data_IF_848692382501
#
_entry.id   IF_848692382501
#
_cell.length_a   1.000
_cell.length_b   1.000
_cell.length_c   1.000
_cell.angle_alpha   90.00
_cell.angle_beta   90.00
_cell.angle_gamma   90.00
#
_symmetry.space_group_name_H-M   'P 1'
#
loop_
_entity.id
_entity.type
_entity.pdbx_description
1 polymer ?
#
# COMPACT_ATOMS: atom_id res chain seq x y z
N UNK A 1 17.46 22.90 -18.28
CA UNK A 1 17.78 22.07 -17.63
C UNK A 1 16.30 22.04 -16.34
N UNK A 2 15.77 21.09 -16.38
CA UNK A 2 14.29 20.66 -15.28
C UNK A 2 14.98 20.71 -13.91
N UNK A 3 14.71 21.29 -13.07
CA UNK A 3 15.33 21.06 -11.76
C UNK A 3 14.31 19.78 -11.25
N UNK A 4 15.35 19.04 -10.71
CA UNK A 4 14.77 17.47 -10.48
C UNK A 4 13.82 17.48 -9.18
N UNK A 5 14.15 18.49 -8.16
CA UNK A 5 12.89 18.48 -7.01
C UNK A 5 11.56 19.06 -7.58
N UNK A 6 11.55 19.79 -8.55
CA UNK A 6 10.43 20.36 -9.68
C UNK A 6 9.52 19.54 -9.91
N UNK A 7 10.54 18.35 -11.01
CA UNK A 7 9.92 17.30 -11.52
C UNK A 7 9.56 16.03 -10.86
N UNK A 8 10.22 16.20 -9.21
CA UNK A 8 9.27 14.90 -8.13
C UNK A 8 8.45 15.67 -7.70
N UNK A 9 8.19 16.72 -7.28
CA UNK A 9 6.76 17.54 -6.64
C UNK A 9 5.83 16.67 -7.59
N UNK A 10 6.19 17.42 -9.00
CA UNK A 10 4.99 17.01 -10.14
C UNK A 10 4.34 15.74 -9.91
N UNK A 11 5.33 14.79 -10.25
CA UNK A 11 4.63 13.32 -10.08
C UNK A 11 4.03 13.13 -9.04
N UNK A 12 4.54 13.71 -7.59
CA UNK A 12 3.72 13.52 -6.45
C UNK A 12 2.37 13.50 -6.07
N UNK A 13 2.29 15.04 -7.13
CA UNK A 13 0.97 15.68 -7.20
C UNK A 13 -0.04 14.88 -7.92
N UNK A 14 0.44 14.18 -9.11
CA UNK A 14 -0.52 13.35 -10.12
C UNK A 14 -0.54 12.31 -9.15
N UNK A 15 0.54 11.50 -8.54
CA UNK A 15 0.17 10.00 -8.02
C UNK A 15 -1.02 10.62 -7.26
N UNK A 16 -0.77 11.73 -5.94
CA UNK A 16 -1.86 12.03 -5.04
C UNK A 16 -3.21 12.42 -5.85
N UNK A 17 -3.40 12.55 -6.88
CA UNK A 17 -4.75 13.30 -7.78
C UNK A 17 -5.04 11.85 -7.81
N UNK A 18 -4.39 10.82 -8.84
CA UNK A 18 -4.73 9.73 -9.38
C UNK A 18 -5.61 8.96 -7.64
N UNK A 19 -4.40 8.56 -6.98
CA UNK A 19 -5.31 7.85 -5.47
C UNK A 19 -6.50 8.21 -4.93
N UNK A 20 -6.47 9.82 -4.71
CA UNK A 20 -8.09 10.74 -4.80
C UNK A 20 -9.27 9.85 -5.70
N UNK A 21 -8.39 10.52 -6.50
CA UNK A 21 -9.73 9.89 -7.89
C UNK A 21 -10.71 8.31 -7.75
N UNK A 22 -9.43 7.71 -7.77
CA UNK A 22 -9.74 5.89 -7.44
C UNK A 22 -10.24 5.89 -5.96
N UNK A 23 -9.74 6.43 -5.22
CA UNK A 23 -10.71 6.02 -3.99
C UNK A 23 -12.08 7.14 -3.60
N UNK A 24 -12.22 7.97 -4.04
CA UNK A 24 -13.56 8.77 -4.17
C UNK A 24 -14.44 7.52 -4.76
N UNK A 25 -14.18 7.39 -6.13
CA UNK A 25 -14.72 5.90 -6.65
C UNK A 25 -15.20 4.67 -5.55
N UNK A 26 -13.85 4.48 -5.04
CA UNK A 26 -14.54 2.89 -4.20
C UNK A 26 -15.02 3.45 -2.97
N UNK A 27 -15.26 4.82 -2.47
CA UNK A 27 -15.93 5.32 -1.32
C UNK A 27 -17.52 5.24 -2.21
N UNK A 28 -17.94 5.79 -3.25
CA UNK A 28 -19.15 5.61 -3.57
C UNK A 28 -19.92 4.36 -4.08
N UNK A 29 -18.98 3.23 -4.02
CA UNK A 29 -19.17 2.06 -4.24
C UNK A 29 -19.39 1.01 -2.99
N UNK A 30 -18.38 1.27 -2.06
CA UNK A 30 -18.70 0.91 -0.75
C UNK A 30 -19.77 1.14 -0.17
N UNK A 31 -20.36 2.62 -0.58
CA UNK A 31 -21.28 3.47 0.51
C UNK A 31 -22.65 2.65 -0.50
N UNK A 32 -22.67 1.79 -2.06
CA UNK A 32 -24.04 1.51 -2.21
C UNK A 32 -24.44 0.00 -2.06
N UNK A 33 -23.01 -0.77 -1.31
CA UNK A 33 -23.03 -1.72 -0.96
C UNK A 33 -23.63 -1.44 0.50
N UNK A 34 -23.04 -1.16 1.22
CA UNK A 34 -24.15 -0.73 2.46
C UNK A 34 -23.33 0.54 3.37
N UNK A 35 -24.24 1.31 3.62
CA UNK A 35 -24.13 2.56 4.94
C UNK A 35 -23.34 1.86 5.66
N UNK A 36 -22.78 0.66 6.75
CA UNK A 36 -22.01 0.28 7.05
C UNK A 36 -20.38 0.28 6.84
N UNK A 37 -20.38 0.15 5.21
CA UNK A 37 -19.00 0.43 4.98
C UNK A 37 -18.53 1.68 4.73
N UNK A 38 -19.01 2.61 5.29
CA UNK A 38 -19.30 4.36 5.38
C UNK A 38 -17.51 4.55 6.01
N UNK A 39 -17.93 4.04 7.66
CA UNK A 39 -16.16 3.80 8.20
C UNK A 39 -15.33 3.44 7.75
N UNK A 40 -14.85 2.24 7.37
CA UNK A 40 -14.14 1.57 6.21
C UNK A 40 -13.81 2.41 4.87
N UNK A 41 -14.35 2.94 4.41
CA UNK A 41 -13.60 3.75 3.63
C UNK A 41 -13.19 5.07 3.83
N UNK A 42 -13.55 5.81 4.66
CA UNK A 42 -12.96 6.70 5.29
C UNK A 42 -12.14 6.69 5.83
N UNK A 43 -11.76 5.71 6.89
CA UNK A 43 -10.37 5.30 7.11
C UNK A 43 -9.49 4.95 5.83
N UNK A 44 -9.75 4.10 5.19
CA UNK A 44 -9.14 3.52 3.79
C UNK A 44 -8.40 5.22 3.04
N UNK A 45 -9.78 5.94 3.02
CA UNK A 45 -9.33 7.55 2.45
C UNK A 45 -7.95 8.61 3.76
N UNK A 46 -8.66 8.36 4.81
CA UNK A 46 -7.68 8.93 5.29
C UNK A 46 -6.09 8.10 5.66
N UNK A 47 -6.03 6.99 5.95
CA UNK A 47 -4.93 6.06 5.80
C UNK A 47 -4.02 6.07 4.29
N UNK A 48 -4.31 6.46 3.37
CA UNK A 48 -3.53 6.82 2.14
C UNK A 48 -3.39 7.63 1.40
N UNK A 49 -4.49 9.12 1.75
CA UNK A 49 -4.13 10.70 1.17
C UNK A 49 -3.43 10.85 2.35
N UNK A 50 -3.07 10.52 3.69
CA UNK A 50 -2.62 11.35 4.77
C UNK A 50 -1.34 11.19 4.55
N UNK A 51 -1.16 9.53 3.91
CA UNK A 51 0.24 8.98 3.14
C UNK A 51 1.23 10.62 2.10
N UNK A 52 2.33 10.74 2.05
CA UNK A 52 3.53 9.92 2.90
C UNK A 52 4.32 10.41 1.70
N UNK A 53 6.03 10.30 1.76
CA UNK A 53 7.16 10.64 0.77
C UNK A 53 6.43 9.54 -0.90
N UNK A 54 5.46 9.04 -1.28
CA UNK A 54 5.29 8.44 -2.55
C UNK A 54 6.60 7.61 -3.26
N UNK A 55 7.78 7.01 -2.40
CA UNK A 55 8.89 6.69 -3.03
C UNK A 55 8.79 5.79 -3.93
N UNK A 56 7.83 4.56 -4.00
CA UNK A 56 7.61 3.68 -4.67
C UNK A 56 7.49 3.92 -6.26
N UNK A 57 5.95 4.58 -6.04
CA UNK A 57 5.85 5.27 -7.24
C UNK A 57 6.92 6.37 -8.43
N UNK A 58 7.30 7.05 -7.45
CA UNK A 58 8.64 7.66 -8.08
C UNK A 58 9.55 7.26 -8.09
N UNK A 59 10.03 5.70 -8.19
CA UNK A 59 10.90 4.88 -8.03
C UNK A 59 10.58 4.27 -9.60
N UNK A 60 9.49 4.08 -9.20
CA UNK A 60 9.09 2.94 -10.74
C UNK A 60 8.74 3.82 -12.25
N UNK A 61 7.87 5.26 -11.68
CA UNK A 61 8.61 6.05 -13.14
C UNK A 61 9.82 6.62 -13.25
N UNK A 62 10.83 6.43 -12.73
CA UNK A 62 11.94 7.01 -12.65
C UNK A 62 12.64 6.04 -13.57
N UNK A 63 12.46 5.10 -13.38
CA UNK A 63 12.91 3.91 -13.98
C UNK A 63 12.02 3.52 -15.53
N UNK A 64 10.93 3.48 -15.62
CA UNK A 64 10.37 3.91 -16.80
C UNK A 64 10.83 4.69 -17.46
N UNK A 65 11.30 6.25 -17.28
CA UNK A 65 12.13 6.82 -18.05
C UNK A 65 13.32 6.75 -18.31
N UNK A 66 13.73 6.15 -17.30
CA UNK A 66 15.26 5.93 -17.91
C UNK A 66 15.57 4.66 -18.53
N UNK A 67 14.61 4.37 -18.50
CA UNK A 67 14.35 3.04 -19.78
C UNK A 67 13.75 3.45 -21.67
N UNK A 68 13.62 4.77 -21.54
CA UNK A 68 12.98 5.90 -22.89
C UNK A 68 11.63 5.97 -22.86
N UNK A 69 10.91 5.52 -21.46
CA UNK A 69 9.60 6.06 -21.69
C UNK A 69 9.59 7.48 -21.76
N UNK A 70 7.88 7.97 -22.18
CA UNK A 70 7.60 8.77 -22.16
C UNK A 70 6.42 9.52 -21.17
N UNK A 71 6.66 10.58 -20.84
CA UNK A 71 5.41 11.55 -19.58
C UNK A 71 4.13 10.91 -20.59
N UNK A 72 3.90 10.44 -19.21
CA UNK A 72 2.11 9.67 -20.13
C UNK A 72 1.13 9.40 -18.56
N UNK A 73 -0.18 9.49 -18.54
CA UNK A 73 -1.16 9.51 -16.93
C UNK A 73 -1.14 8.10 -17.18
N UNK A 74 -1.32 7.12 -18.06
CA UNK A 74 -1.35 6.12 -17.87
C UNK A 74 -0.41 5.26 -16.93
N UNK A 75 0.64 5.71 -17.05
CA UNK A 75 1.99 4.92 -16.12
C UNK A 75 1.99 5.74 -15.04
N UNK A 76 1.86 7.03 -15.08
CA UNK A 76 1.29 7.47 -13.46
C UNK A 76 0.47 6.57 -12.36
N UNK A 77 -0.71 6.69 -12.75
CA UNK A 77 -1.93 5.59 -12.09
C UNK A 77 -1.52 4.00 -12.72
N UNK A 78 -0.88 3.50 -13.10
CA UNK A 78 0.00 2.16 -12.83
C UNK A 78 0.67 2.60 -11.40
N UNK A 79 1.69 3.36 -11.91
CA UNK A 79 2.79 3.71 -10.58
C UNK A 79 1.98 3.96 -9.29
N UNK A 80 0.83 4.72 -9.22
CA UNK A 80 0.48 5.11 -8.29
C UNK A 80 -0.33 3.81 -7.24
N UNK A 81 -0.95 2.75 -7.97
CA UNK A 81 -1.04 1.00 -7.58
C UNK A 81 -0.20 0.89 -6.42
N UNK A 82 1.09 1.12 -6.73
CA UNK A 82 1.87 0.66 -5.57
C UNK A 82 1.69 1.73 -4.03
N UNK A 83 1.41 2.61 -4.29
CA UNK A 83 0.72 3.13 -2.81
C UNK A 83 -0.33 2.26 -2.22
N UNK A 84 -1.51 1.37 -2.49
CA UNK A 84 -2.41 0.72 -2.20
C UNK A 84 -1.71 -0.46 -1.79
N UNK A 85 -0.50 -1.31 -2.74
CA UNK A 85 -0.09 -2.58 -2.12
C UNK A 85 0.99 -1.85 -0.83
N UNK A 86 1.21 -0.98 -0.73
CA UNK A 86 1.85 -0.53 0.44
C UNK A 86 1.58 -0.11 1.84
N UNK A 87 -0.52 0.04 1.21
CA UNK A 87 -1.03 0.36 2.43
C UNK A 87 -1.72 -1.31 2.92
N UNK A 88 -1.79 -2.34 2.54
CA UNK A 88 -1.94 -3.94 2.60
C UNK A 88 -0.68 -3.84 3.40
N UNK A 89 0.75 -4.06 3.30
CA UNK A 89 1.56 -4.21 3.82
C UNK A 89 1.43 -3.83 5.20
N UNK A 90 1.39 -2.38 5.20
CA UNK A 90 1.54 -1.57 6.84
C UNK A 90 0.34 -1.79 7.70
N UNK A 91 -1.04 -1.87 6.85
CA UNK A 91 -2.11 -1.98 7.85
C UNK A 91 -1.69 -3.01 8.57
N UNK A 92 -1.46 -4.71 7.58
CA UNK A 92 -0.69 -5.84 8.16
C UNK A 92 -0.44 -5.96 9.24
N UNK A 93 0.87 -5.34 8.52
CA UNK A 93 2.45 -5.27 9.56
C UNK A 93 1.72 -4.11 11.26
N UNK A 94 1.09 -3.29 10.84
CA UNK A 94 0.55 -2.82 12.20
C UNK A 94 -0.11 -3.80 13.10
N UNK A 95 -1.03 -4.84 12.96
CA UNK A 95 -2.11 -5.53 13.05
C UNK A 95 -0.98 -6.63 13.64
N UNK A 96 -0.08 -7.51 13.31
CA UNK A 96 1.26 -8.27 13.27
C UNK A 96 2.02 -8.08 14.33
N UNK A 97 2.64 -6.85 14.72
CA UNK A 97 3.72 -6.51 15.26
C UNK A 97 3.16 -5.55 16.69
N UNK A 98 1.61 -5.61 16.52
CA UNK A 98 1.07 -5.05 17.74
C UNK A 98 0.98 -3.71 17.89
N UNK A 99 1.37 -2.97 16.71
CA UNK A 99 1.66 -1.43 17.22
C UNK A 99 0.19 -0.73 16.73
N UNK A 100 0.41 0.13 17.89
CA UNK A 100 -1.10 1.08 18.66
C UNK A 100 -1.34 2.21 17.65
N UNK A 101 0.16 2.76 17.10
CA UNK A 101 -0.15 4.03 16.22
C UNK A 101 0.33 3.78 14.94
N UNK A 102 0.00 5.15 14.06
CA UNK A 102 1.27 4.51 12.68
C UNK A 102 0.61 6.01 12.16
N UNK A 103 2.34 6.50 11.98
CA UNK A 103 1.95 8.40 11.75
C UNK A 103 1.42 9.51 12.42
N UNK A 104 1.36 8.87 13.81
CA UNK A 104 0.67 9.79 14.93
C UNK A 104 -0.83 9.69 14.80
N UNK A 105 -1.42 8.53 14.30
CA UNK A 105 -2.94 7.95 14.13
C UNK A 105 -2.66 6.59 14.55
N UNK A 106 -4.01 6.62 15.44
CA UNK A 106 -4.31 5.13 15.36
C UNK A 106 -4.12 4.13 14.44
N UNK A 107 -3.57 3.47 14.61
CA UNK A 107 -3.60 1.95 13.42
C UNK A 107 -4.47 1.70 13.21
N UNK A 108 -4.87 0.98 12.29
CA UNK A 108 -6.35 0.45 11.40
C UNK A 108 -7.24 -0.61 12.62
N UNK A 109 -6.62 -1.53 13.38
CA UNK A 109 -7.19 -2.38 14.25
C UNK A 109 -7.31 -1.40 15.35
N UNK A 110 -6.53 -0.60 16.08
CA UNK A 110 -7.05 0.49 16.72
C UNK A 110 -8.28 1.05 16.92
N UNK A 111 -8.02 1.97 15.46
CA UNK A 111 -9.38 2.57 14.94
C UNK A 111 -10.45 2.15 15.02
N UNK A 112 -10.78 0.64 14.84
CA UNK A 112 -11.69 -0.04 14.62
C UNK A 112 -12.37 -0.63 15.98
N UNK A 113 -11.16 -1.47 16.59
CA UNK A 113 -11.54 -1.15 18.28
C UNK A 113 -11.86 0.16 18.62
N UNK A 114 -12.12 1.05 18.60
CA UNK A 114 -12.25 2.13 19.12
C UNK A 114 -13.84 2.87 18.49
N UNK A 115 -14.09 2.12 17.62
CA UNK A 115 -15.28 2.78 16.65
C UNK A 115 -16.37 1.64 17.38
N UNK A 116 -16.00 0.34 17.42
CA UNK A 116 -16.81 -0.89 18.27
C UNK A 116 -17.05 -0.46 19.83
N UNK A 117 -16.15 0.06 20.29
CA UNK A 117 -16.50 0.04 21.78
C UNK A 117 -17.35 1.73 22.04
N UNK A 118 -17.46 2.34 21.22
CA UNK A 118 -18.05 3.50 21.22
C UNK A 118 -19.76 3.73 21.00
N UNK A 119 -19.59 2.67 20.10
CA UNK A 119 -21.29 2.26 19.78
C UNK A 119 -21.73 1.38 20.54
N UNK A 120 -21.27 0.60 21.63
CA UNK A 120 -21.37 -0.11 22.35
C UNK A 120 -22.00 -1.51 21.84
N UNK A 121 -21.07 -2.03 20.76
CA UNK A 121 -21.01 -3.33 20.03
C UNK A 121 -20.92 -4.34 20.90
N UNK A 122 -21.95 -5.44 20.68
CA UNK A 122 -21.62 -6.98 21.23
C UNK A 122 -20.70 -7.51 20.71
N UNK A 123 -19.50 -8.28 21.68
CA UNK A 123 -18.61 -9.09 21.69
C UNK A 123 -16.93 -8.73 21.90
N UNK A 124 -16.28 -8.99 21.00
CA UNK A 124 -14.68 -8.39 21.23
C UNK A 124 -14.48 -7.38 20.88
N UNK A 125 -14.50 -5.78 21.36
CA UNK A 125 -13.80 -5.04 20.33
C UNK A 125 -12.22 -5.56 19.71
N UNK A 126 -11.48 -5.84 20.08
CA UNK A 126 -10.21 -6.16 20.02
C UNK A 126 -10.15 -7.82 18.71
N UNK A 127 -11.01 -8.16 18.80
CA UNK A 127 -11.41 -8.79 17.73
C UNK A 127 -11.78 -8.53 16.74
N UNK A 128 -12.65 -7.98 16.82
CA UNK A 128 -12.94 -7.01 15.91
C UNK A 128 -12.41 -6.14 14.68
N UNK A 129 -11.92 -5.06 15.80
CA UNK A 129 -10.20 -4.20 15.05
C UNK A 129 -9.62 -5.02 14.07
N UNK A 130 -9.28 -6.30 15.32
CA UNK A 130 -8.44 -7.05 14.21
C UNK A 130 -8.92 -7.54 12.59
N UNK A 131 -9.95 -8.34 12.57
CA UNK A 131 -10.80 -8.57 11.36
C UNK A 131 -11.01 -7.28 10.52
N UNK A 132 -11.19 -6.24 11.04
CA UNK A 132 -11.29 -5.16 10.12
C UNK A 132 -9.81 -4.85 9.24
N UNK A 133 -8.80 -4.76 10.41
CA UNK A 133 -7.81 -4.72 9.58
C UNK A 133 -7.25 -5.38 8.70
N UNK A 134 -7.34 -6.44 9.01
CA UNK A 134 -7.46 -8.47 8.38
C UNK A 134 -7.56 -7.85 6.38
N UNK A 135 -9.30 -7.72 6.95
CA UNK A 135 -10.26 -7.66 5.82
C UNK A 135 -9.99 -6.05 4.63
N UNK A 136 -9.45 -5.07 5.60
CA UNK A 136 -8.92 -3.48 4.64
C UNK A 136 -7.41 -3.73 4.26
N UNK A 137 -6.41 -4.22 4.84
CA UNK A 137 -5.57 -5.03 4.38
C UNK A 137 -5.58 -5.52 3.03
N UNK A 138 -6.53 -6.69 2.79
CA UNK A 138 -6.57 -7.39 1.53
C UNK A 138 -7.39 -6.36 0.70
N UNK A 139 -8.73 -5.94 0.70
CA UNK A 139 -8.60 -4.78 0.11
C UNK A 139 -8.21 -3.80 -0.43
N UNK A 140 -6.97 -3.30 0.10
CA UNK A 140 -6.49 -2.79 -0.37
C UNK A 140 -5.34 -3.32 -1.37
N UNK A 141 -5.21 -4.65 -1.03
CA UNK A 141 -4.37 -5.78 -2.30
C UNK A 141 -5.22 -5.50 -3.40
N UNK A 142 -6.80 -5.79 -3.21
CA UNK A 142 -7.55 -6.11 -4.41
C UNK A 142 -7.72 -4.35 -5.11
N UNK A 143 -7.81 -3.60 -3.97
CA UNK A 143 -7.62 -2.30 -4.90
C UNK A 143 -6.18 -2.07 -6.05
N UNK A 144 -5.40 -2.48 -5.66
CA UNK A 144 -3.33 -2.09 -6.22
C UNK A 144 -3.89 -2.73 -7.64
N UNK A 145 -4.39 -4.26 -7.54
CA UNK A 145 -4.46 -4.69 -8.72
C UNK A 145 -5.37 -4.20 -9.77
N UNK A 146 -6.84 -3.83 -9.07
CA UNK A 146 -7.42 -2.51 -9.78
C UNK A 146 -7.22 -1.80 -10.41
N UNK A 147 -6.49 -0.81 -9.77
CA UNK A 147 -5.84 0.58 -10.19
C UNK A 147 -4.74 0.07 -11.13
N UNK A 148 -4.24 -0.73 -10.93
CA UNK A 148 -2.92 -0.79 -12.02
C UNK A 148 -3.54 -1.37 -13.45
N UNK A 149 -4.39 -2.87 -13.39
CA UNK A 149 -4.69 -3.60 -14.02
C UNK A 149 -5.81 -2.34 -15.11
N UNK A 150 -6.64 -1.02 -14.47
CA UNK A 150 -7.65 -0.32 -15.43
C UNK A 150 -6.54 1.18 -15.26
N UNK A 151 -5.66 0.95 -15.53
CA UNK A 151 -4.28 2.04 -15.62
C UNK A 151 -4.23 2.98 -16.87
N UNK A 152 -4.86 2.01 -17.86
CA UNK A 152 -4.96 2.83 -19.16
C UNK A 152 -3.44 2.40 -20.23
N UNK A 153 -2.56 1.82 -19.45
CA UNK A 153 -1.45 1.53 -20.23
C UNK A 153 -2.07 0.02 -21.42
N UNK A 154 -1.28 -0.23 -22.20
CA UNK A 154 -1.22 -1.22 -23.18
C UNK A 154 -1.67 -2.49 -22.80
N UNK A 155 -1.95 -3.63 -23.07
CA UNK A 155 -2.00 -4.78 -23.21
C UNK A 155 -0.84 -5.49 -23.04
N UNK A 156 -0.31 -4.97 -23.50
CA UNK A 156 1.07 -5.75 -23.83
C UNK A 156 2.07 -4.96 -22.99
N UNK A 157 2.12 -3.89 -22.43
CA UNK A 157 3.02 -3.60 -21.35
C UNK A 157 2.68 -3.93 -20.61
N UNK A 158 1.16 -4.34 -19.79
CA UNK A 158 0.70 -4.70 -18.71
C UNK A 158 1.28 -6.22 -18.56
N UNK A 159 1.04 -6.88 -19.82
CA UNK A 159 1.63 -8.49 -19.72
C UNK A 159 3.24 -8.72 -19.26
N UNK A 160 4.10 -6.96 -19.92
CA UNK A 160 5.67 -7.40 -19.64
C UNK A 160 5.70 -6.97 -17.86
N UNK A 161 4.73 -6.42 -17.58
CA UNK A 161 5.08 -5.90 -16.42
C UNK A 161 4.70 -6.94 -15.26
N UNK A 162 3.50 -7.82 -15.59
CA UNK A 162 3.33 -8.59 -14.25
C UNK A 162 3.97 -9.65 -14.17
N UNK A 163 5.14 -10.19 -14.75
CA UNK A 163 6.22 -11.24 -14.15
C UNK A 163 7.08 -10.07 -12.72
N UNK A 164 7.19 -8.99 -13.28
CA UNK A 164 8.18 -8.35 -11.97
C UNK A 164 7.35 -7.85 -10.91
N UNK A 165 5.91 -7.56 -11.16
CA UNK A 165 5.27 -6.81 -10.25
C UNK A 165 4.65 -8.01 -9.35
N UNK A 166 4.59 -9.26 -9.84
CA UNK A 166 4.02 -10.71 -9.32
C UNK A 166 5.22 -11.17 -8.23
N UNK A 167 6.49 -10.81 -8.33
CA UNK A 167 8.25 -11.02 -7.95
C UNK A 167 8.23 -10.01 -6.90
N UNK A 168 7.90 -8.86 -6.96
CA UNK A 168 7.64 -8.08 -6.08
C UNK A 168 6.66 -8.29 -4.99
N UNK A 169 5.20 -8.74 -4.90
CA UNK A 169 4.46 -9.15 -3.93
C UNK A 169 4.73 -10.65 -3.46
N UNK A 170 5.52 -11.72 -3.99
CA UNK A 170 6.03 -12.36 -3.55
C UNK A 170 6.78 -12.29 -2.42
N UNK A 171 8.16 -11.23 -2.85
CA UNK A 171 9.12 -11.23 -1.93
C UNK A 171 8.85 -10.42 -0.92
N UNK A 172 7.97 -9.26 -1.01
CA UNK A 172 7.46 -8.73 -0.23
C UNK A 172 6.75 -9.15 0.74
N UNK A 173 5.67 -10.76 0.59
CA UNK A 173 5.22 -11.24 1.65
C UNK A 173 6.04 -11.94 2.57
N UNK A 174 7.34 -12.63 1.68
CA UNK A 174 7.83 -13.27 2.40
C UNK A 174 9.15 -12.82 2.88
N UNK A 175 9.14 -11.53 2.65
CA UNK A 175 9.90 -10.56 3.60
C UNK A 175 9.51 -10.19 5.14
N UNK A 176 7.82 -10.20 5.05
CA UNK A 176 7.09 -9.81 6.18
C UNK A 176 7.25 -10.77 6.88
N UNK A 177 6.87 -12.36 6.33
CA UNK A 177 7.10 -13.71 7.26
C UNK A 177 8.07 -13.94 7.81
N UNK A 178 9.48 -13.28 7.03
CA UNK A 178 10.76 -13.74 7.84
C UNK A 178 11.07 -13.13 9.23
N UNK A 179 10.09 -11.64 9.21
CA UNK A 179 10.34 -10.71 10.07
C UNK A 179 9.67 -11.17 11.29
N UNK A 180 8.27 -11.40 11.16
CA UNK A 180 7.46 -12.47 11.96
C UNK A 180 8.11 -13.69 12.64
N UNK A 181 9.35 -14.28 11.61
CA UNK A 181 9.45 -15.54 12.27
C UNK A 181 10.97 -14.94 12.84
N UNK A 182 11.88 -13.91 12.48
CA UNK A 182 12.87 -13.39 13.60
C UNK A 182 12.43 -13.29 14.70
N UNK A 183 10.93 -12.46 15.17
CA UNK A 183 10.60 -12.06 15.98
C UNK A 183 10.45 -13.36 17.24
N UNK A 184 9.75 -14.37 16.66
CA UNK A 184 9.51 -15.63 17.26
C UNK A 184 10.89 -16.55 18.21
N UNK A 185 12.43 -16.29 17.34
CA UNK A 185 13.03 -16.91 17.72
C UNK A 185 14.11 -16.20 18.61
N UNK A 186 14.34 -17.10 19.68
CA UNK A 186 14.99 -16.55 20.98
C UNK A 186 16.20 -16.28 20.68
N UNK A 187 17.15 -16.02 19.41
CA UNK A 187 18.14 -15.53 18.83
C UNK A 187 18.72 -14.49 17.90
N UNK A 188 19.83 -13.56 17.94
CA UNK A 188 19.88 -13.05 16.90
C UNK A 188 20.85 -13.05 16.57
N UNK A 189 20.39 -12.74 14.32
CA UNK A 189 21.65 -12.72 13.61
C UNK A 189 21.39 -11.75 12.43
N UNK A 190 22.37 -11.04 12.42
CA UNK A 190 22.94 -9.76 11.68
C UNK A 190 22.51 -10.13 10.09
N UNK A 191 23.18 -11.76 9.53
CA UNK A 191 22.39 -12.13 8.47
C UNK A 191 20.88 -11.93 8.18
N UNK A 192 20.42 -12.62 9.04
CA UNK A 192 18.89 -12.83 8.71
C UNK A 192 18.50 -11.86 9.06
N UNK A 193 18.70 -10.28 9.83
CA UNK A 193 18.43 -8.93 9.91
C UNK A 193 18.12 -8.79 8.40
N UNK A 194 19.53 -8.62 7.87
CA UNK A 194 20.13 -7.97 6.58
C UNK A 194 19.00 -8.79 5.86
N UNK A 195 18.59 -10.06 5.51
CA UNK A 195 17.72 -10.73 4.78
C UNK A 195 16.58 -9.93 4.53
N UNK A 196 16.11 -9.87 5.44
CA UNK A 196 15.13 -9.53 5.59
C UNK A 196 14.54 -7.75 5.48
N UNK A 197 15.48 -6.77 5.70
CA UNK A 197 15.93 -5.66 4.83
C UNK A 197 16.18 -5.14 3.88
N UNK A 198 16.97 -6.37 3.25
CA UNK A 198 16.84 -6.73 1.52
C UNK A 198 15.25 -6.74 1.03
N UNK A 199 14.94 -8.16 1.66
CA UNK A 199 13.58 -8.18 1.07
C UNK A 199 12.31 -7.42 1.73
N UNK A 200 11.70 -7.14 2.64
CA UNK A 200 11.05 -6.45 3.06
C UNK A 200 11.12 -4.79 2.71
N UNK A 201 11.90 -4.09 2.72
CA UNK A 201 12.23 -3.09 2.35
C UNK A 201 13.68 -2.96 0.75
N UNK A 202 14.57 -3.55 0.46
CA UNK A 202 15.11 -2.96 -0.66
C UNK A 202 14.79 -3.45 -1.63
N UNK A 203 13.82 -4.25 -1.51
CA UNK A 203 13.64 -5.12 -3.16
C UNK A 203 12.71 -4.04 -3.64
N UNK A 204 11.08 -4.26 -2.32
CA UNK A 204 9.74 -3.47 -2.58
C UNK A 204 9.97 -2.77 -2.54
N UNK A 205 10.98 -2.00 -2.29
CA UNK A 205 10.61 0.05 -1.65
C UNK A 205 11.58 0.32 -3.43
N UNK A 206 12.42 -0.06 -3.84
CA UNK A 206 13.53 0.75 -4.68
C UNK A 206 13.86 -0.30 -5.84
N UNK A 207 14.17 -1.48 -5.75
CA UNK A 207 14.76 -2.69 -6.54
C UNK A 207 14.00 -2.92 -7.67
N UNK A 208 12.78 -3.47 -7.09
CA UNK A 208 10.99 -4.05 -7.97
C UNK A 208 10.90 -3.24 -8.44
N UNK A 209 10.34 -1.90 -8.10
CA UNK A 209 10.04 -0.45 -8.82
C UNK A 209 10.86 -0.17 -9.82
N UNK A 210 12.09 0.18 -10.03
CA UNK A 210 13.01 0.23 -10.75
C UNK A 210 12.64 -0.43 -12.07
N UNK A 211 12.25 -2.06 -12.05
CA UNK A 211 12.53 -2.85 -13.06
C UNK A 211 11.50 -2.78 -13.77
#
# INVERSE_FOLDING_TARGET
MIDPQRALADIRIRVQGDLTQFLGKQTTYLSEIGAELVPAAEAMNSFLLDSGKRLRPLFAYAGYLASGGTDDESIITAVASLELLQACALIHDDLMDGSDTRRGKPAMHRHFESIHRSRELSGSAIGYGASAAILLGDLALVWSDQMFHNSGISDAALLRSLAVHDEMRVELMAGQFLDIHEQALATQSVARSLKIARYKSGKYTIERPLH
#
